data_IF_398686196473
#
_entry.id   IF_398686196473
#
_cell.length_a   1.000
_cell.length_b   1.000
_cell.length_c   1.000
_cell.angle_alpha   90.00
_cell.angle_beta   90.00
_cell.angle_gamma   90.00
#
_symmetry.space_group_name_H-M   'P 1'
#
loop_
_entity.id
_entity.type
_entity.pdbx_description
1 polymer ?
#
# COMPACT_ATOMS: atom_id res chain seq x y z
N UNK A 1 -10.70 4.28 1.96
CA UNK A 1 -9.94 5.05 0.41
C UNK A 1 -8.40 5.43 0.68
N UNK A 2 -9.06 7.02 1.16
CA UNK A 2 -8.16 7.82 1.06
C UNK A 2 -6.90 7.52 1.71
N UNK A 3 -6.42 6.76 3.22
CA UNK A 3 -5.66 5.83 3.66
C UNK A 3 -4.95 5.00 3.24
N UNK A 4 -5.59 4.30 3.05
CA UNK A 4 -5.26 3.21 1.90
C UNK A 4 -4.27 4.06 0.42
N UNK A 5 -4.83 4.42 -0.17
CA UNK A 5 -3.91 5.49 -0.82
C UNK A 5 -2.51 6.02 -0.78
N UNK A 6 -2.82 6.69 0.44
CA UNK A 6 -1.18 7.25 1.34
C UNK A 6 -0.44 5.92 1.81
N UNK A 7 -0.81 4.81 1.86
CA UNK A 7 -0.28 3.55 2.42
C UNK A 7 0.05 3.22 0.97
N UNK A 8 -0.61 3.10 -0.17
CA UNK A 8 0.41 2.44 -1.01
C UNK A 8 1.33 3.15 -2.25
N UNK A 9 0.71 4.58 -1.97
CA UNK A 9 1.55 6.07 -2.52
C UNK A 9 3.13 5.16 -1.70
N UNK A 10 2.74 5.46 0.29
CA UNK A 10 4.21 5.41 0.47
C UNK A 10 5.29 3.87 0.07
N UNK A 11 3.75 3.02 0.19
CA UNK A 11 5.40 1.82 -0.15
C UNK A 11 5.65 1.43 -1.14
N UNK A 12 5.12 2.33 -2.26
CA UNK A 12 5.74 2.57 -3.78
C UNK A 12 7.12 3.03 -3.48
N UNK A 13 7.23 4.71 -2.79
CA UNK A 13 7.85 5.20 -2.39
C UNK A 13 9.28 4.76 -1.79
N UNK A 14 9.02 3.76 -1.28
CA UNK A 14 9.99 2.91 0.25
C UNK A 14 10.59 2.32 -0.45
N UNK A 15 9.80 1.37 -1.54
CA UNK A 15 10.07 0.31 -2.04
C UNK A 15 11.08 0.36 -3.72
N UNK A 16 10.84 1.44 -4.25
CA UNK A 16 10.85 1.52 -5.65
C UNK A 16 12.35 1.85 -5.71
N UNK A 17 13.02 1.35 -6.59
CA UNK A 17 14.56 1.29 -6.63
C UNK A 17 15.23 2.17 -7.53
N UNK A 18 14.52 3.17 -8.32
CA UNK A 18 14.79 4.86 -8.86
C UNK A 18 14.01 5.46 -7.89
N UNK A 19 13.48 5.56 -6.54
CA UNK A 19 13.01 6.53 -5.57
C UNK A 19 14.01 6.68 -4.49
N UNK A 20 15.48 6.20 -5.13
CA UNK A 20 15.81 5.94 -3.50
C UNK A 20 15.17 5.46 -2.56
N UNK A 21 15.57 3.88 -2.88
CA UNK A 21 14.84 2.87 -2.18
C UNK A 21 15.46 2.78 -0.21
N UNK A 22 14.34 2.38 0.29
CA UNK A 22 15.07 1.84 1.86
C UNK A 22 15.90 0.57 2.05
N UNK A 23 16.68 0.56 2.66
CA UNK A 23 18.02 -0.39 2.60
C UNK A 23 16.71 -2.25 3.00
N UNK A 24 17.08 -3.12 2.84
CA UNK A 24 16.23 -3.94 2.90
C UNK A 24 15.83 -4.35 4.70
N UNK A 25 16.93 -3.60 5.63
CA UNK A 25 16.60 -3.92 6.34
C UNK A 25 15.77 -2.68 7.29
N UNK A 26 16.13 -1.71 7.05
CA UNK A 26 14.84 -0.38 7.60
C UNK A 26 13.53 -0.21 6.64
N UNK A 27 13.40 -0.86 5.59
CA UNK A 27 12.22 -1.22 4.46
C UNK A 27 10.93 -1.42 5.51
N UNK A 28 10.75 -2.88 6.55
CA UNK A 28 9.55 -2.78 6.85
C UNK A 28 9.38 -1.62 8.60
N UNK A 29 10.46 -1.01 8.91
CA UNK A 29 10.67 -0.06 9.91
C UNK A 29 10.04 1.35 9.15
N UNK A 30 10.22 1.57 8.33
CA UNK A 30 9.81 2.28 7.73
C UNK A 30 8.39 2.43 7.31
N UNK A 31 7.82 1.14 6.52
CA UNK A 31 6.59 1.24 6.25
C UNK A 31 5.52 0.72 7.81
N UNK A 32 6.30 0.26 8.94
CA UNK A 32 5.84 0.41 9.82
C UNK A 32 5.05 2.11 11.12
N UNK A 33 5.95 2.90 10.63
CA UNK A 33 5.94 4.21 10.54
C UNK A 33 5.25 4.67 10.23
N UNK A 34 5.28 4.79 8.77
CA UNK A 34 4.25 4.77 7.71
C UNK A 34 2.60 4.37 8.25
N UNK A 35 2.22 3.14 8.37
CA UNK A 35 1.42 3.02 9.21
C UNK A 35 0.86 3.51 10.43
N UNK A 36 1.85 4.20 11.46
CA UNK A 36 1.63 4.21 12.66
C UNK A 36 1.10 5.64 12.35
N UNK A 37 1.75 6.56 11.73
CA UNK A 37 1.75 7.77 11.05
C UNK A 37 0.29 8.04 10.33
N UNK A 38 -0.52 7.26 9.49
CA UNK A 38 -1.59 7.06 8.83
C UNK A 38 -2.17 6.69 10.11
N UNK A 39 -2.49 5.80 11.01
CA UNK A 39 -3.23 5.63 12.17
C UNK A 39 -3.14 6.53 12.88
N UNK A 40 -2.37 7.44 13.65
CA UNK A 40 -2.34 8.51 14.26
C UNK A 40 -3.81 9.70 13.85
N UNK A 41 -3.44 10.12 12.10
CA UNK A 41 -3.99 11.14 11.74
C UNK A 41 -5.41 10.65 11.21
N UNK A 42 -6.16 9.36 10.98
CA UNK A 42 -7.26 8.82 10.40
C UNK A 42 -7.47 8.00 11.12
N UNK A 43 -7.41 6.91 12.07
CA UNK A 43 -8.20 6.16 13.30
C UNK A 43 -9.26 6.26 13.60
N UNK A 44 -9.48 7.79 13.85
CA UNK A 44 -10.79 8.22 14.69
C UNK A 44 -11.99 8.52 13.45
N UNK A 45 -11.80 8.27 12.37
CA UNK A 45 -13.20 8.03 11.23
C UNK A 45 -13.42 6.70 11.20
N UNK A 46 -12.41 5.96 10.49
CA UNK A 46 -12.92 4.77 10.74
C UNK A 46 -12.42 3.35 10.76
N UNK A 47 -11.25 3.91 12.18
CA UNK A 47 -11.10 2.60 12.67
C UNK A 47 -9.56 1.88 12.17
N UNK A 48 -8.97 2.90 11.52
CA UNK A 48 -7.84 2.34 10.33
C UNK A 48 -8.04 1.18 9.39
N UNK A 49 -9.54 1.58 8.71
CA UNK A 49 -9.87 0.22 8.06
C UNK A 49 -9.16 0.75 6.23
N UNK A 50 -7.27 0.33 6.73
CA UNK A 50 -6.93 0.53 5.29
C UNK A 50 -6.72 -0.76 4.67
N UNK A 51 -7.09 -1.96 4.51
CA UNK A 51 -6.43 -3.74 4.48
C UNK A 51 -7.86 -4.74 4.49
N UNK A 52 -8.23 -4.99 3.87
CA UNK A 52 -9.45 -5.66 3.33
C UNK A 52 -9.13 -7.15 4.63
N UNK A 53 -8.00 -7.37 4.45
CA UNK A 53 -8.11 -8.53 5.42
C UNK A 53 -7.58 -8.45 7.05
N UNK A 54 -7.55 -6.93 7.56
CA UNK A 54 -7.79 -6.62 8.74
C UNK A 54 -9.04 -6.65 9.66
N UNK A 55 -9.95 -6.63 8.24
CA UNK A 55 -11.39 -5.82 9.07
C UNK A 55 -12.40 -7.35 8.96
N UNK A 56 -12.00 -8.18 7.35
CA UNK A 56 -12.50 -9.50 7.22
C UNK A 56 -12.25 -10.34 7.91
N UNK A 57 -11.15 -11.21 8.14
CA UNK A 57 -10.17 -12.14 8.82
C UNK A 57 -11.10 -12.28 10.38
N UNK A 58 -11.18 -11.21 11.36
CA UNK A 58 -11.42 -10.93 12.79
C UNK A 58 -12.98 -11.32 12.57
N UNK A 59 -13.46 -10.65 11.37
CA UNK A 59 -14.87 -10.87 11.44
C UNK A 59 -15.86 -12.14 10.60
N UNK A 60 -14.91 -12.91 10.37
CA UNK A 60 -15.07 -14.63 10.30
C UNK A 60 -14.58 -15.06 11.50
N UNK A 61 -14.34 -14.85 12.65
CA UNK A 61 -13.49 -15.57 13.55
C UNK A 61 -14.83 -14.65 14.14
N UNK A 62 -15.16 -13.96 14.31
CA UNK A 62 -16.97 -13.89 14.95
C UNK A 62 -17.49 -14.48 14.56
N UNK A 63 -17.98 -14.82 13.54
CA UNK A 63 -19.15 -15.27 12.95
C UNK A 63 -19.10 -17.01 13.74
N UNK A 64 -17.84 -17.62 13.88
CA UNK A 64 -17.62 -18.95 14.36
C UNK A 64 -17.66 -18.93 15.72
N UNK A 65 -17.20 -17.69 16.32
CA UNK A 65 -16.73 -17.89 17.98
C UNK A 65 -18.23 -17.60 18.71
N UNK A 66 -19.48 -17.79 17.91
CA UNK A 66 -20.57 -17.81 18.75
C UNK A 66 -21.34 -16.53 18.22
N UNK A 67 -20.93 -15.36 17.89
CA UNK A 67 -21.98 -13.57 17.59
C UNK A 67 -22.68 -14.07 16.41
N UNK A 68 -22.57 -14.78 15.86
CA UNK A 68 -23.60 -15.09 14.82
C UNK A 68 -23.18 -13.87 13.54
N UNK A 69 -24.08 -14.56 12.43
CA UNK A 69 -24.59 -13.18 11.32
C UNK A 69 -24.44 -11.84 11.65
N UNK A 70 -24.79 -11.20 12.62
CA UNK A 70 -24.68 -10.09 13.05
C UNK A 70 -23.98 -8.96 13.14
N UNK A 71 -22.59 -9.51 12.73
CA UNK A 71 -21.37 -8.95 13.17
C UNK A 71 -21.27 -8.50 11.27
N UNK A 72 -22.04 -8.79 10.27
CA UNK A 72 -21.84 -8.44 9.10
C UNK A 72 -23.44 -7.25 8.97
N UNK A 73 -24.36 -7.49 9.57
CA UNK A 73 -25.66 -6.34 9.57
C UNK A 73 -25.18 -4.95 10.17
N UNK A 74 -23.95 -5.28 11.33
CA UNK A 74 -23.85 -3.97 12.19
C UNK A 74 -23.89 -2.67 11.36
N UNK A 75 -24.55 -1.28 11.86
CA UNK A 75 -23.93 -0.05 11.02
C UNK A 75 -24.09 -0.20 9.59
N UNK A 76 -25.85 -0.64 9.28
CA UNK A 76 -26.20 -0.67 7.91
C UNK A 76 -25.24 -1.33 7.44
N UNK A 77 -25.16 -2.49 7.30
CA UNK A 77 -24.23 -3.52 6.52
C UNK A 77 -22.51 -3.04 5.93
N UNK A 78 -21.78 -2.15 7.25
CA UNK A 78 -20.60 -1.52 7.32
C UNK A 78 -19.42 -2.16 6.71
N UNK A 79 -19.84 -3.86 7.01
CA UNK A 79 -18.78 -5.40 6.40
C UNK A 79 -17.87 -4.78 5.00
N UNK A 80 -18.71 -4.19 4.19
CA UNK A 80 -18.75 -4.00 2.54
C UNK A 80 -17.39 -2.84 2.18
N UNK A 81 -17.26 -1.95 3.68
CA UNK A 81 -16.82 -0.47 3.50
C UNK A 81 -15.28 -1.16 3.58
N UNK A 82 -14.63 -1.33 4.36
CA UNK A 82 -13.21 -1.87 4.54
C UNK A 82 -12.70 -3.03 3.77
N UNK A 83 -13.62 -3.84 2.53
CA UNK A 83 -13.23 -4.31 1.49
C UNK A 83 -13.10 -3.77 0.53
N UNK A 84 -14.06 -2.99 -0.18
CA UNK A 84 -14.39 -1.68 -1.06
C UNK A 84 -12.97 -1.22 -1.13
N UNK A 85 -13.38 0.23 0.09
CA UNK A 85 -12.62 0.81 0.27
C UNK A 85 -11.16 1.13 -0.09
N UNK A 86 -10.79 -0.32 0.61
CA UNK A 86 -9.16 0.09 0.50
C UNK A 86 -8.59 -0.60 -0.65
N UNK A 87 -9.26 -1.17 -1.63
CA UNK A 87 -9.19 -2.23 -2.62
C UNK A 87 -9.19 -1.13 -3.57
N UNK A 88 -10.17 -0.21 -3.90
CA UNK A 88 -9.93 1.10 -4.92
C UNK A 88 -9.17 2.24 -4.33
N UNK A 89 -9.10 2.28 -3.34
CA UNK A 89 -8.23 3.42 -2.52
C UNK A 89 -6.57 3.00 -2.99
N UNK A 90 -6.46 1.73 -2.64
CA UNK A 90 -4.91 0.98 -3.00
C UNK A 90 -4.75 1.10 -4.97
N UNK A 91 -6.07 0.66 -5.23
CA UNK A 91 -5.26 0.71 -7.08
C UNK A 91 -4.92 2.10 -7.32
N UNK A 92 -6.21 3.31 -6.99
CA UNK A 92 -5.91 4.81 -7.08
C UNK A 92 -4.70 4.91 -6.71
N UNK A 93 -3.99 5.12 -5.67
CA UNK A 93 -2.86 4.93 -4.82
C UNK A 93 -1.55 4.82 -5.51
N UNK A 94 -1.67 3.01 -6.51
CA UNK A 94 -0.67 3.39 -7.17
C UNK A 94 -0.50 3.90 -8.22
N UNK A 95 -1.60 4.01 -9.19
CA UNK A 95 -1.99 4.93 -10.34
C UNK A 95 -1.07 6.30 -9.63
N UNK A 96 -1.76 6.91 -8.97
CA UNK A 96 -0.93 8.40 -8.46
C UNK A 96 0.31 8.07 -8.53
N UNK A 97 0.88 7.17 -7.92
CA UNK A 97 2.07 7.66 -7.68
C UNK A 97 2.84 7.13 -9.15
N UNK A 98 2.56 6.28 -9.82
CA UNK A 98 3.04 5.90 -11.49
C UNK A 98 3.38 7.20 -12.24
N UNK A 99 1.95 8.17 -11.98
CA UNK A 99 1.71 9.21 -12.67
C UNK A 99 2.43 10.48 -12.26
N UNK A 100 2.88 10.71 -11.47
CA UNK A 100 3.39 11.64 -10.60
C UNK A 100 4.76 11.14 -10.31
N UNK A 101 5.24 10.31 -10.04
CA UNK A 101 6.62 9.85 -9.83
C UNK A 101 7.24 8.63 -10.45
N UNK A 102 6.39 7.62 -10.75
CA UNK A 102 7.37 7.08 -11.80
C UNK A 102 7.35 7.71 -13.22
N UNK A 103 6.34 8.12 -13.60
CA UNK A 103 7.12 8.66 -15.49
C UNK A 103 8.01 9.84 -15.22
N UNK A 104 8.46 10.04 -13.86
CA UNK A 104 9.33 11.15 -13.90
C UNK A 104 10.74 10.94 -13.80
N UNK A 105 11.18 9.72 -13.66
CA UNK A 105 12.03 8.68 -13.27
C UNK A 105 13.41 8.82 -14.26
N UNK A 106 14.06 9.21 -14.61
CA UNK A 106 15.54 9.32 -15.89
C UNK A 106 15.43 8.07 -16.39
N UNK A 107 15.42 8.29 -17.45
CA UNK A 107 15.15 7.18 -17.91
C UNK A 107 16.77 6.68 -18.93
N UNK A 108 17.40 5.38 -18.10
CA UNK A 108 18.37 4.90 -18.73
C UNK A 108 18.73 5.43 -19.83
N UNK A 109 19.63 5.83 -20.03
CA UNK A 109 20.50 6.06 -21.44
C UNK A 109 20.85 4.33 -21.87
N UNK A 110 20.43 3.74 -23.18
CA UNK A 110 20.86 2.64 -23.09
C UNK A 110 22.05 2.83 -23.99
N UNK A 111 23.48 2.96 -23.18
CA UNK A 111 24.46 3.15 -23.78
C UNK A 111 24.78 1.92 -24.82
N UNK A 112 24.13 2.16 -26.34
CA UNK A 112 24.45 1.40 -27.57
C UNK A 112 26.14 1.17 -27.63
N UNK A 113 26.85 0.64 -26.74
CA UNK A 113 27.95 -0.09 -26.56
C UNK A 113 27.76 0.00 -28.43
N UNK A 114 28.75 0.53 -29.08
CA UNK A 114 29.01 0.44 -30.54
C UNK A 114 29.99 -1.02 -30.36
N UNK A 115 29.63 -1.93 -30.95
CA UNK A 115 30.22 -3.47 -31.26
C UNK A 115 31.66 -3.32 -31.48
N UNK A 116 32.53 -3.65 -30.63
CA UNK A 116 33.87 -3.23 -31.33
C UNK A 116 35.05 -3.01 -30.64
N UNK A 117 34.97 -3.01 -28.99
CA UNK A 117 35.86 -2.53 -28.56
C UNK A 117 36.00 -3.31 -27.34
N UNK A 118 36.79 -4.70 -27.32
CA UNK A 118 37.47 -5.50 -26.50
C UNK A 118 39.29 -4.25 -25.98
N UNK A 119 39.28 -4.14 -25.30
CA UNK A 119 40.54 -4.33 -24.84
C UNK A 119 40.54 -5.06 -23.06
N UNK A 120 42.19 -5.70 -23.52
CA UNK A 120 42.66 -6.75 -22.36
C UNK A 120 43.12 -5.69 -21.73
N UNK A 121 43.59 -5.39 -20.12
CA UNK A 121 44.08 -5.62 -19.64
C UNK A 121 43.70 -5.38 -18.04
#
# INVERSE_FOLDING_TARGET
MFATALLVIGVFAVLDQHNRPASPFSAPTAVALLVVGIGMAFSVNTGCAINPARDFGPRLMMLTAGWGSHVFSLNHYYFWVPIVGPTVGGALGGLVYVALVGHHHPQKATVVRKHGEQFHF
#
